data_IF_628390079192
#
_entry.id   IF_628390079192
#
_cell.length_a   1.000
_cell.length_b   1.000
_cell.length_c   1.000
_cell.angle_alpha   90.00
_cell.angle_beta   90.00
_cell.angle_gamma   90.00
#
_symmetry.space_group_name_H-M   'P 1'
#
loop_
_entity.id
_entity.type
_entity.pdbx_description
1 polymer ?
#
# COMPACT_ATOMS: atom_id res chain seq x y z
N UNK A 1 -7.06 9.86 -24.56
CA UNK A 1 -5.85 10.26 -24.54
C UNK A 1 -4.79 10.35 -25.52
N UNK A 2 -4.10 10.56 -25.63
CA UNK A 2 -2.38 10.47 -26.87
C UNK A 2 -1.66 10.19 -26.10
N UNK A 3 -1.37 8.36 -26.14
CA UNK A 3 -0.20 7.63 -25.41
C UNK A 3 0.61 8.52 -26.27
N UNK A 4 2.26 8.93 -25.29
CA UNK A 4 2.95 9.29 -25.50
C UNK A 4 3.87 7.57 -25.74
N UNK A 5 4.13 7.12 -26.23
CA UNK A 5 5.22 5.81 -26.68
C UNK A 5 6.75 6.61 -25.91
N UNK A 6 7.17 5.52 -24.91
CA UNK A 6 8.32 5.99 -24.37
C UNK A 6 8.59 6.28 -22.87
N UNK A 7 7.82 6.32 -22.45
CA UNK A 7 7.55 7.02 -20.75
C UNK A 7 7.54 5.75 -19.64
N UNK A 8 7.69 4.40 -20.14
CA UNK A 8 7.71 3.59 -18.99
C UNK A 8 7.00 3.78 -17.75
N UNK A 9 7.82 3.80 -16.55
CA UNK A 9 7.32 4.46 -15.34
C UNK A 9 6.39 5.31 -14.99
N UNK A 10 6.47 6.01 -16.20
CA UNK A 10 5.37 7.45 -16.13
C UNK A 10 4.43 7.00 -16.71
N UNK A 11 4.09 6.13 -17.32
CA UNK A 11 2.99 6.03 -18.23
C UNK A 11 2.04 5.17 -17.39
N UNK A 12 2.68 4.29 -16.61
CA UNK A 12 1.90 3.25 -15.56
C UNK A 12 1.14 4.27 -14.61
N UNK A 13 2.11 5.50 -14.41
CA UNK A 13 1.37 6.14 -13.06
C UNK A 13 0.29 6.95 -13.62
N UNK A 14 0.10 7.74 -15.09
CA UNK A 14 -0.25 8.63 -15.58
C UNK A 14 -1.55 7.28 -15.53
N UNK A 15 -1.62 6.12 -16.01
CA UNK A 15 -2.63 5.11 -16.11
C UNK A 15 -3.49 4.74 -14.60
N UNK A 16 -2.89 5.10 -13.77
CA UNK A 16 -3.28 4.78 -12.60
C UNK A 16 -3.82 6.40 -12.38
N UNK A 17 -3.30 7.79 -12.47
CA UNK A 17 -3.73 8.65 -11.89
C UNK A 17 -5.16 8.85 -12.71
N UNK A 18 -5.31 8.18 -14.20
CA UNK A 18 -6.83 8.96 -14.76
C UNK A 18 -7.80 8.01 -14.46
N UNK A 19 -7.37 6.29 -14.54
CA UNK A 19 -8.57 5.56 -13.59
C UNK A 19 -9.25 5.94 -12.12
N UNK A 20 -8.15 6.85 -11.50
CA UNK A 20 -8.26 7.31 -9.97
C UNK A 20 -9.21 8.50 -10.30
N UNK A 21 -9.04 9.03 -11.79
CA UNK A 21 -9.96 10.34 -11.88
C UNK A 21 -11.47 9.92 -12.23
N UNK A 22 -12.17 8.90 -13.29
CA UNK A 22 -12.94 8.20 -13.51
C UNK A 22 -13.90 7.05 -12.79
N UNK A 23 -12.98 6.40 -11.56
CA UNK A 23 -13.37 5.14 -10.68
C UNK A 23 -13.07 5.62 -9.51
N UNK A 24 -14.01 4.85 -8.60
CA UNK A 24 -14.07 4.90 -7.08
C UNK A 24 -13.49 3.92 -6.80
N UNK A 25 -13.07 2.21 -7.84
CA UNK A 25 -12.54 1.37 -7.64
C UNK A 25 -11.51 1.23 -6.13
N UNK A 26 -11.07 0.87 -5.21
CA UNK A 26 -10.25 0.57 -4.35
C UNK A 26 -9.00 -0.30 -4.86
N UNK A 27 -9.64 -1.20 -5.84
CA UNK A 27 -8.44 -2.30 -5.94
C UNK A 27 -7.49 -1.61 -6.55
N UNK A 28 -7.58 -0.59 -7.17
CA UNK A 28 -6.41 -0.34 -7.71
C UNK A 28 -5.39 -0.11 -7.02
N UNK A 29 -5.53 0.39 -5.36
CA UNK A 29 -4.47 0.26 -4.45
C UNK A 29 -3.81 -1.17 -3.86
N UNK A 30 -4.54 -2.16 -4.81
CA UNK A 30 -4.71 -3.58 -4.13
C UNK A 30 -3.32 -4.42 -4.81
N UNK A 31 -1.78 -3.41 -5.00
CA UNK A 31 -1.13 -3.99 -5.61
C UNK A 31 0.30 -4.25 -4.30
N UNK A 32 0.89 -4.98 -5.05
CA UNK A 32 1.99 -5.96 -3.74
C UNK A 32 3.60 -6.08 -4.19
N UNK A 33 4.57 -5.88 -3.27
CA UNK A 33 5.91 -5.97 -4.51
C UNK A 33 5.99 -7.70 -3.92
N UNK A 34 7.05 -7.89 -5.23
CA UNK A 34 7.59 -9.22 -5.59
C UNK A 34 8.12 -9.35 -3.90
N UNK A 35 8.11 -10.66 -3.54
CA UNK A 35 8.86 -11.02 -2.25
C UNK A 35 9.91 -10.77 -2.20
N UNK A 36 10.95 -10.78 -3.65
CA UNK A 36 12.52 -10.57 -3.12
C UNK A 36 12.32 -8.85 -2.97
N UNK A 37 11.18 -8.19 -3.61
CA UNK A 37 11.33 -6.60 -3.31
C UNK A 37 11.22 -6.25 -1.65
N UNK A 38 9.61 -7.17 -1.17
CA UNK A 38 9.60 -7.04 -0.10
C UNK A 38 10.32 -7.00 1.14
N UNK A 39 11.75 -8.25 0.97
CA UNK A 39 12.67 -8.64 1.74
C UNK A 39 13.32 -7.48 1.91
N UNK A 40 13.85 -6.69 0.11
CA UNK A 40 14.73 -5.84 0.40
C UNK A 40 13.98 -4.25 1.23
N UNK A 41 13.24 -4.18 0.87
CA UNK A 41 12.56 -3.32 1.51
C UNK A 41 12.16 -3.48 3.16
N UNK A 42 11.89 -4.54 3.42
CA UNK A 42 12.19 -4.84 4.88
C UNK A 42 13.78 -4.46 6.00
N UNK A 43 14.44 -4.90 4.98
CA UNK A 43 16.05 -5.06 5.48
C UNK A 43 16.45 -3.24 5.53
N UNK A 44 16.04 -2.40 4.56
CA UNK A 44 16.22 -1.34 4.86
C UNK A 44 15.28 -0.15 5.25
N UNK A 45 15.76 0.07 6.51
CA UNK A 45 14.08 0.93 7.28
C UNK A 45 13.86 1.68 6.71
N UNK A 46 14.84 2.96 6.11
CA UNK A 46 14.86 4.17 5.36
C UNK A 46 13.93 4.08 3.43
N UNK A 47 14.05 2.47 3.22
CA UNK A 47 13.28 2.18 1.82
C UNK A 47 12.01 1.40 2.27
N UNK A 48 11.46 1.13 3.16
CA UNK A 48 10.56 0.40 3.71
C UNK A 48 9.40 1.25 3.40
N UNK A 49 9.14 2.47 3.20
CA UNK A 49 7.80 3.50 2.67
C UNK A 49 7.97 2.97 1.32
N UNK A 50 6.49 2.59 0.23
CA UNK A 50 6.37 3.09 -0.82
C UNK A 50 5.25 4.20 -1.38
N UNK A 51 4.94 4.78 -1.95
CA UNK A 51 3.91 5.28 -2.34
C UNK A 51 2.28 4.49 -2.64
N UNK A 52 1.88 4.95 -2.67
CA UNK A 52 0.16 4.37 -2.83
C UNK A 52 -0.56 3.56 -4.04
N UNK A 53 0.75 4.54 -5.20
CA UNK A 53 0.56 3.79 -6.47
C UNK A 53 1.69 3.03 -7.02
N UNK A 54 1.43 2.19 -7.59
CA UNK A 54 2.44 0.58 -8.22
C UNK A 54 3.19 1.68 -9.02
N UNK A 55 4.88 1.34 -8.93
CA UNK A 55 6.12 1.97 -9.77
C UNK A 55 6.01 1.07 -11.04
N UNK A 56 5.52 -0.29 -11.15
CA UNK A 56 5.32 -1.12 -12.31
C UNK A 56 4.37 -1.71 -11.74
N UNK A 57 3.35 -2.54 -13.46
CA UNK A 57 2.70 -3.25 -13.44
C UNK A 57 2.84 -4.55 -13.15
N UNK A 58 3.59 -5.03 -13.14
CA UNK A 58 4.25 -6.25 -12.50
C UNK A 58 3.96 -6.64 -11.23
N UNK A 59 3.68 -5.78 -10.04
CA UNK A 59 3.39 -5.77 -9.08
C UNK A 59 1.54 -5.72 -8.60
N UNK A 60 1.03 -6.02 -9.71
CA UNK A 60 -0.71 -6.02 -9.95
C UNK A 60 -0.88 -7.59 -10.57
N UNK A 61 0.77 -8.20 -10.47
CA UNK A 61 0.33 -9.88 -10.93
C UNK A 61 -0.61 -11.08 -9.90
N UNK A 62 -0.18 -10.16 -8.60
CA UNK A 62 -1.62 -11.27 -7.60
C UNK A 62 -2.39 -10.35 -7.15
N UNK A 63 -2.80 -9.49 -8.21
CA UNK A 63 -4.24 -8.66 -7.88
C UNK A 63 -5.58 -9.19 -9.06
N UNK A 64 -5.08 -9.58 -9.68
CA UNK A 64 -6.14 -10.43 -10.18
C UNK A 64 -7.66 -10.87 -10.08
N UNK A 65 -7.71 -11.20 -8.71
CA UNK A 65 -8.30 -12.01 -7.94
C UNK A 65 -9.34 -11.14 -7.01
N UNK A 66 -8.68 -9.50 -7.04
CA UNK A 66 -9.05 -8.75 -6.45
C UNK A 66 -11.17 -8.28 -6.95
N UNK A 67 -11.61 -8.16 -6.47
CA UNK A 67 -12.89 -7.55 -6.81
C UNK A 67 -13.63 -5.71 -5.93
N UNK A 68 -13.93 -5.30 -6.53
CA UNK A 68 -14.30 -3.66 -5.81
C UNK A 68 -15.54 -4.37 -4.77
N UNK A 69 -15.54 -4.00 -3.58
CA UNK A 69 -17.04 -4.06 -2.56
C UNK A 69 -17.67 -3.15 -2.98
N UNK A 70 -19.20 -3.18 -2.41
CA UNK A 70 -19.75 -1.80 -2.33
C UNK A 70 -18.85 -0.15 -1.61
N UNK A 71 -18.39 0.70 -2.19
CA UNK A 71 -18.05 1.67 -1.97
C UNK A 71 -18.58 2.09 -0.60
N UNK A 72 -17.66 1.94 0.84
CA UNK A 72 -18.32 2.16 2.44
C UNK A 72 -17.90 3.86 2.31
N UNK A 73 -17.01 4.21 1.33
CA UNK A 73 -16.43 5.74 1.47
C UNK A 73 -16.79 6.79 0.28
N UNK A 74 -17.16 8.11 0.84
CA UNK A 74 -16.84 9.19 -0.50
C UNK A 74 -15.63 8.48 -1.19
N UNK A 75 -15.96 9.61 -2.20
CA UNK A 75 -15.08 9.42 -3.65
C UNK A 75 -13.60 9.87 -3.28
N UNK A 76 -12.45 9.62 -4.30
CA UNK A 76 -11.18 9.84 -3.78
C UNK A 76 -10.69 10.65 -4.96
N UNK A 77 -9.60 10.78 -4.33
CA UNK A 77 -8.62 12.21 -5.49
C UNK A 77 -7.75 12.35 -5.43
N UNK A 78 -6.77 12.72 -6.10
CA UNK A 78 -5.14 12.68 -6.32
C UNK A 78 -5.19 14.64 -6.32
N UNK A 79 -4.07 14.55 -5.18
CA UNK A 79 -3.78 15.87 -4.77
C UNK A 79 -2.46 16.25 -4.71
N UNK A 80 -1.89 16.84 -4.85
CA UNK A 80 -0.09 17.55 -5.06
C UNK A 80 0.35 17.38 -3.32
N UNK A 81 -0.35 16.87 -2.52
CA UNK A 81 0.02 16.18 -1.81
C UNK A 81 0.30 14.76 -1.61
N UNK A 82 -0.78 13.94 -2.15
CA UNK A 82 -1.15 12.67 -1.98
C UNK A 82 -3.04 11.95 -2.75
N UNK A 83 -3.03 10.94 -2.19
CA UNK A 83 -4.07 10.42 -2.73
C UNK A 83 -5.05 10.70 -1.54
N UNK A 84 -6.09 11.90 -1.80
CA UNK A 84 -6.90 12.17 -0.69
C UNK A 84 -8.02 11.25 -0.65
N UNK A 85 -8.07 10.36 0.29
CA UNK A 85 -9.14 8.78 0.46
C UNK A 85 -9.59 8.97 2.11
N UNK A 86 -10.90 8.40 2.04
CA UNK A 86 -11.24 8.52 3.39
C UNK A 86 -11.65 6.67 3.51
N UNK A 87 -10.42 6.12 4.81
CA UNK A 87 -10.54 4.31 4.97
C UNK A 87 -10.89 4.50 6.62
N UNK A 88 -11.27 3.10 6.49
CA UNK A 88 -11.35 2.42 7.79
C UNK A 88 -10.00 2.37 8.36
N UNK A 89 -9.46 3.20 9.76
CA UNK A 89 -8.04 2.56 10.04
C UNK A 89 -8.26 2.37 11.50
N UNK A 90 -7.70 1.07 11.78
CA UNK A 90 -7.36 0.98 13.24
C UNK A 90 -6.16 0.53 13.46
N UNK A 91 -5.46 0.19 14.77
CA UNK A 91 -4.22 -0.43 15.44
C UNK A 91 -4.44 -2.17 15.57
N UNK A 92 -3.62 -2.81 15.22
CA UNK A 92 -3.79 -4.17 15.11
C UNK A 92 -2.52 -4.11 16.43
N UNK A 93 -2.67 -5.52 17.03
CA UNK A 93 -1.97 -5.83 18.74
C UNK A 93 -0.80 -5.64 18.77
N UNK A 94 0.00 -5.49 17.28
CA UNK A 94 1.53 -5.57 17.25
C UNK A 94 2.15 -3.59 16.85
N UNK A 95 0.66 -2.35 17.19
CA UNK A 95 0.93 -1.67 17.03
C UNK A 95 1.22 -1.12 15.60
N UNK A 96 0.89 -1.85 14.36
CA UNK A 96 0.85 -1.60 12.79
C UNK A 96 -0.67 -0.72 13.00
N UNK A 97 -0.22 0.08 12.29
CA UNK A 97 -1.87 0.93 11.66
C UNK A 97 -1.79 -0.19 9.94
N UNK A 98 -3.41 -0.15 9.90
CA UNK A 98 -3.70 -0.67 8.93
C UNK A 98 -4.97 0.20 8.55
N UNK A 99 -4.64 0.24 7.28
CA UNK A 99 -5.88 0.63 6.13
C UNK A 99 -6.40 0.02 5.31
N UNK A 100 -8.17 -0.06 5.72
CA UNK A 100 -9.16 -1.40 4.78
C UNK A 100 -9.20 -0.79 3.51
N UNK A 101 -9.15 -1.16 2.72
CA UNK A 101 -9.61 -1.10 1.42
C UNK A 101 -11.26 -1.90 0.83
N UNK A 102 -12.16 -0.88 0.73
CA UNK A 102 -13.17 -1.61 0.23
C UNK A 102 -13.27 -2.53 -1.24
N UNK A 103 -12.29 -3.75 -1.30
CA UNK A 103 -12.57 -4.46 -1.92
C UNK A 103 -12.17 -5.63 -1.16
N UNK A 104 -12.37 -7.17 -1.93
CA UNK A 104 -12.20 -8.40 -1.45
C UNK A 104 -11.83 -9.53 -2.16
N UNK A 105 -11.04 -10.15 -1.56
CA UNK A 105 -10.22 -10.79 -2.22
C UNK A 105 -10.36 -12.36 -2.06
N UNK A 106 -10.33 -13.45 -3.33
CA UNK A 106 -10.73 -14.77 -2.68
C UNK A 106 -9.46 -16.01 -2.99
N UNK A 107 -8.72 -15.39 -1.59
CA UNK A 107 -7.07 -15.79 -1.47
C UNK A 107 -7.67 -17.62 -1.11
N UNK A 108 -9.10 -17.71 -0.75
CA UNK A 108 -9.10 -19.35 -1.15
C UNK A 108 -8.92 -20.31 -2.06
N UNK A 109 -8.53 -19.87 -3.48
CA UNK A 109 -8.18 -20.18 -4.80
C UNK A 109 -6.66 -20.82 -4.47
N UNK A 110 -5.69 -19.91 -3.83
CA UNK A 110 -4.42 -20.53 -4.08
C UNK A 110 -3.62 -21.99 -3.16
N UNK A 111 -4.66 -22.04 -2.08
CA UNK A 111 -4.20 -23.24 -0.79
C UNK A 111 -5.54 -24.40 -1.09
N UNK A 112 -6.01 -24.63 -1.85
CA UNK A 112 -6.95 -25.60 -1.74
C UNK A 112 -7.89 -25.11 -0.47
N UNK A 113 -8.28 -24.06 0.20
CA UNK A 113 -9.24 -24.30 1.07
C UNK A 113 -10.30 -23.92 1.07
N UNK A 114 -11.40 -24.93 1.65
CA UNK A 114 -12.89 -25.06 1.33
C UNK A 114 -14.12 -24.37 1.90
N UNK A 115 -13.55 -23.27 2.27
CA UNK A 115 -14.68 -21.97 2.77
C UNK A 115 -14.31 -20.66 2.46
N UNK A 116 -14.37 -20.28 1.27
CA UNK A 116 -14.31 -19.30 0.75
C UNK A 116 -15.12 -18.09 1.08
N UNK A 117 -14.29 -17.83 2.58
CA UNK A 117 -14.58 -16.74 3.45
C UNK A 117 -13.83 -15.16 2.07
N UNK A 118 -14.88 -14.22 1.76
CA UNK A 118 -14.68 -12.74 0.97
C UNK A 118 -14.11 -12.47 2.18
N UNK A 119 -12.52 -12.23 2.29
CA UNK A 119 -11.99 -11.36 2.95
C UNK A 119 -11.73 -9.91 2.52
N UNK A 120 -11.19 -8.64 3.63
CA UNK A 120 -11.27 -7.11 2.92
C UNK A 120 -9.55 -7.08 2.81
N UNK A 121 -9.60 -6.90 1.58
CA UNK A 121 -7.87 -6.42 1.58
C UNK A 121 -7.81 -4.58 2.86
N UNK A 122 -6.25 -5.19 3.16
CA UNK A 122 -6.17 -3.75 3.94
C UNK A 122 -4.21 -3.60 3.47
N UNK A 123 -4.42 -2.47 3.63
CA UNK A 123 -2.82 -2.04 3.65
C UNK A 123 -2.09 -1.59 4.82
N UNK A 124 -0.88 -2.11 4.96
CA UNK A 124 -0.16 -1.59 6.41
C UNK A 124 0.22 0.02 6.02
N UNK A 125 0.32 0.96 6.97
CA UNK A 125 0.16 2.05 6.67
C UNK A 125 1.12 2.87 7.57
N UNK A 126 1.93 4.02 7.69
CA UNK A 126 2.66 4.58 8.76
C UNK A 126 2.71 5.97 8.55
N UNK A 127 2.48 6.45 9.42
CA UNK A 127 2.91 8.28 10.06
C UNK A 127 3.75 9.00 9.41
N UNK A 128 3.48 9.82 8.30
CA UNK A 128 4.87 10.39 7.90
C UNK A 128 5.81 11.43 9.19
N UNK A 129 4.60 12.10 9.29
CA UNK A 129 4.70 12.91 10.15
C UNK A 129 3.75 12.75 11.50
N UNK A 130 4.09 13.28 13.10
CA UNK A 130 3.43 12.62 13.85
C UNK A 130 2.38 14.24 14.22
N UNK A 131 1.16 13.56 14.41
CA UNK A 131 0.09 14.16 14.38
C UNK A 131 -0.36 15.15 12.61
N UNK A 132 0.18 14.34 11.82
CA UNK A 132 0.07 14.69 10.71
C UNK A 132 -1.21 13.51 10.19
N UNK A 133 -2.17 13.57 9.34
CA UNK A 133 -3.11 13.07 8.69
C UNK A 133 -1.95 12.20 7.12
N UNK A 134 -0.94 12.56 7.08
CA UNK A 134 -0.31 11.64 6.01
C UNK A 134 0.59 10.90 6.44
N UNK A 135 0.11 9.64 5.44
CA UNK A 135 0.60 8.27 5.36
C UNK A 135 1.13 7.78 4.33
N UNK A 136 1.86 6.62 4.72
CA UNK A 136 2.75 6.33 3.80
C UNK A 136 2.51 4.88 3.71
N UNK A 137 2.49 4.02 2.53
CA UNK A 137 2.39 2.53 2.41
C UNK A 137 3.51 1.97 2.88
N UNK A 138 3.33 0.62 3.43
CA UNK A 138 4.78 -0.17 3.88
C UNK A 138 4.65 -1.14 3.31
N UNK A 139 5.80 -0.89 1.95
CA UNK A 139 6.15 -2.00 0.81
C UNK A 139 6.29 -3.04 1.28
N UNK A 140 7.22 -3.50 2.38
CA UNK A 140 7.72 -4.80 3.16
C UNK A 140 6.95 -5.60 4.20
N UNK A 141 5.51 -5.27 4.17
CA UNK A 141 4.47 -5.92 4.58
C UNK A 141 3.27 -6.62 3.75
N UNK A 142 3.56 -6.39 2.54
CA UNK A 142 2.94 -6.73 1.51
C UNK A 142 0.89 -6.44 1.72
N UNK A 143 -0.18 -6.94 1.67
CA UNK A 143 -1.45 -6.57 1.56
C UNK A 143 -1.94 -7.53 2.54
N UNK A 144 -2.63 -7.10 3.93
CA UNK A 144 -3.54 -7.59 5.17
C UNK A 144 -4.47 -7.92 4.30
N UNK A 145 -4.91 -9.65 4.69
CA UNK A 145 -6.20 -10.05 4.89
C UNK A 145 -6.92 -9.87 5.81
N UNK A 146 -8.25 -9.46 6.03
CA UNK A 146 -8.68 -9.41 7.52
C UNK A 146 -10.52 -9.61 7.18
N UNK A 147 -10.97 -9.88 8.66
CA UNK A 147 -11.96 -10.79 8.59
C UNK A 147 -13.02 -9.27 8.67
N UNK A 148 -14.68 -9.54 7.72
CA UNK A 148 -15.19 -8.43 7.60
C UNK A 148 -15.71 -7.53 8.96
N UNK A 149 -15.40 -8.57 10.05
CA UNK A 149 -15.83 -7.91 11.78
C UNK A 149 -14.40 -7.41 12.12
N UNK A 150 -13.25 -7.32 11.97
CA UNK A 150 -11.87 -6.60 12.07
C UNK A 150 -12.56 -4.98 10.96
N UNK A 151 -12.41 -5.44 9.86
CA UNK A 151 -12.80 -4.14 8.60
C UNK A 151 -14.09 -3.74 9.24
N UNK A 152 -14.97 -3.56 9.99
CA UNK A 152 -15.63 -2.74 10.80
C UNK A 152 -15.22 -2.22 12.11
N UNK A 153 -14.33 -2.47 12.76
CA UNK A 153 -13.91 -2.29 13.78
C UNK A 153 -12.65 -0.62 13.25
N UNK A 154 -12.25 -0.39 12.29
CA UNK A 154 -11.74 0.85 11.42
C UNK A 154 -12.70 1.68 11.89
N UNK A 155 -12.16 2.98 12.31
CA UNK A 155 -13.10 4.13 11.96
C UNK A 155 -12.99 4.69 10.84
N UNK A 156 -13.40 5.07 10.06
CA UNK A 156 -13.55 5.85 8.74
C UNK A 156 -13.17 7.38 8.73
N UNK A 157 -11.61 7.22 8.46
CA UNK A 157 -10.83 8.78 8.76
C UNK A 157 -10.28 8.94 6.78
N UNK A 158 -10.55 10.38 7.15
CA UNK A 158 -10.01 11.21 5.86
C UNK A 158 -8.54 11.24 5.94
N UNK A 159 -7.53 10.62 5.05
CA UNK A 159 -6.16 10.86 4.76
C UNK A 159 -5.63 11.03 3.73
N UNK A 160 -4.62 11.04 3.92
CA UNK A 160 -3.58 11.38 2.58
C UNK A 160 -2.67 10.47 2.26
N UNK A 161 -2.48 9.40 1.54
CA UNK A 161 -1.85 8.53 0.71
C UNK A 161 -0.84 8.94 0.04
N UNK A 162 0.84 9.23 0.55
CA UNK A 162 1.50 9.69 -0.26
C UNK A 162 1.88 9.02 -1.74
N UNK A 163 2.08 9.62 -2.80
CA UNK A 163 2.13 9.52 -4.14
C UNK A 163 3.98 8.61 -4.43
N UNK A 164 4.30 8.35 -3.88
CA UNK A 164 6.03 8.42 -3.68
C UNK A 164 6.54 7.98 -2.29
N UNK A 165 7.18 6.72 -1.90
CA UNK A 165 8.08 7.16 -0.25
C UNK A 165 8.51 8.35 -0.02
N UNK A 166 7.59 9.15 1.30
CA UNK A 166 8.57 10.35 1.51
C UNK A 166 9.75 10.55 0.95
N UNK A 167 10.47 11.67 0.69
CA UNK A 167 11.92 11.30 0.04
C UNK A 167 12.34 11.98 1.80
N UNK A 168 12.32 11.91 2.64
CA UNK A 168 13.24 11.63 3.89
C UNK A 168 14.16 11.93 3.98
N UNK A 169 14.71 12.96 3.40
CA UNK A 169 15.69 13.93 4.01
C UNK A 169 17.00 13.20 5.14
N UNK A 170 18.11 13.24 3.82
CA UNK A 170 19.43 12.40 4.51
C UNK A 170 20.11 13.08 5.41
N UNK A 171 20.03 12.46 6.96
CA UNK A 171 20.64 12.82 7.90
C UNK A 171 21.28 11.82 8.64
N UNK A 172 22.72 12.18 8.62
CA UNK A 172 23.94 11.92 8.51
C UNK A 172 24.17 10.09 8.95
N UNK A 173 24.95 9.89 8.04
CA UNK A 173 25.79 8.30 8.14
C UNK A 173 25.86 7.81 9.51
N UNK A 174 24.99 6.72 10.11
CA UNK A 174 25.48 5.88 10.92
C UNK A 174 26.13 5.00 10.36
N UNK A 175 27.61 5.63 10.79
CA UNK A 175 28.84 4.60 10.21
C UNK A 175 28.62 2.96 11.21
N UNK A 176 28.22 1.99 10.32
CA UNK A 176 28.10 1.09 10.14
C UNK A 176 29.78 0.47 10.65
N UNK A 177 29.83 0.92 11.65
CA UNK A 177 31.66 0.06 12.23
C UNK A 177 31.11 -1.22 12.26
N UNK A 178 30.85 -2.11 11.38
CA UNK A 178 31.60 -3.73 11.18
C UNK A 178 32.79 -3.92 11.83
N UNK A 179 32.98 -3.67 13.18
CA UNK A 179 34.31 -4.39 13.68
C UNK A 179 33.99 -5.63 13.29
N UNK A 180 34.33 -6.55 12.69
CA UNK A 180 34.84 -7.48 12.00
C UNK A 180 36.22 -7.78 12.37
N UNK A 181 36.19 -7.88 13.52
CA UNK A 181 37.53 -9.27 14.35
C UNK A 181 37.20 -10.72 14.41
N UNK A 182 37.06 -11.44 13.57
CA UNK A 182 37.45 -12.85 13.67
C UNK A 182 38.96 -12.42 13.49
N UNK A 183 39.80 -12.96 14.31
CA UNK A 183 41.06 -14.07 14.27
C UNK A 183 41.63 -14.44 15.76
N UNK A 184 41.97 -15.46 16.21
CA UNK A 184 42.85 -16.32 17.01
C UNK A 184 42.55 -16.80 18.27
#
# INVERSE_FOLDING_TARGET
MPLIYGEGRKACRRLQEEIIKESDDQTIFAWQLSEGDQFRSSLAPDDGEVGVLAQHPAEFEDSAHFQPALPRSGPYNITNKGLSIQLPIFSRADRQLIAVLSCHGDWAKRKGDKDPKRRQIAIPIVETVKDSNVYARIGGLGLHMIDEVQARSGRPCAIYLTKAAPETQRWPDFDLVLDSDSDS
#
